data_IF_772073334840
#
_entry.id   IF_772073334840
#
_cell.length_a   1.000
_cell.length_b   1.000
_cell.length_c   1.000
_cell.angle_alpha   90.00
_cell.angle_beta   90.00
_cell.angle_gamma   90.00
#
_symmetry.space_group_name_H-M   'P 1'
#
loop_
_entity.id
_entity.type
_entity.pdbx_description
1 polymer ?
#
# COMPACT_ATOMS: atom_id res chain seq x y z
N UNK A 1 -20.41 -16.23 8.21
CA UNK A 1 -19.48 -16.80 7.05
C UNK A 1 -18.69 -15.34 6.97
N UNK A 2 -17.29 -15.42 6.83
CA UNK A 2 -16.68 -14.22 6.70
C UNK A 2 -16.19 -14.23 4.68
N UNK A 3 -16.82 -12.76 4.45
CA UNK A 3 -16.65 -12.48 3.25
C UNK A 3 -15.07 -11.76 2.94
N UNK A 4 -14.20 -12.98 2.72
CA UNK A 4 -13.05 -13.02 2.24
C UNK A 4 -13.30 -12.26 0.99
N UNK A 5 -12.97 -10.77 0.60
CA UNK A 5 -13.04 -10.22 -0.10
C UNK A 5 -11.97 -9.99 -1.09
N UNK A 6 -12.35 -11.12 -2.23
CA UNK A 6 -10.98 -11.37 -3.79
C UNK A 6 -10.38 -10.08 -3.35
N UNK A 7 -9.05 -9.86 -3.73
CA UNK A 7 -8.49 -8.95 -3.17
C UNK A 7 -8.74 -7.69 -4.96
N UNK A 8 -8.80 -6.27 -4.42
CA UNK A 8 -8.86 -5.77 -5.57
C UNK A 8 -8.41 -6.11 -7.16
N UNK A 9 -9.18 -5.97 -8.19
CA UNK A 9 -9.05 -6.31 -9.38
C UNK A 9 -8.55 -5.62 -10.06
N UNK A 10 -8.06 -4.15 -9.35
CA UNK A 10 -7.61 -3.06 -9.98
C UNK A 10 -7.33 -1.71 -9.15
N UNK A 11 -6.96 -0.42 -10.20
CA UNK A 11 -6.61 0.63 -9.46
C UNK A 11 -8.00 0.98 -8.71
N UNK A 12 -9.15 1.41 -9.32
CA UNK A 12 -10.34 1.97 -9.22
C UNK A 12 -11.04 0.80 -7.68
N UNK A 13 -11.04 -0.30 -8.06
CA UNK A 13 -11.38 -0.93 -6.62
C UNK A 13 -10.86 -0.88 -5.75
N UNK A 14 -8.88 -0.62 -5.88
CA UNK A 14 -8.44 -0.59 -4.56
C UNK A 14 -8.79 0.98 -3.93
N UNK A 15 -9.16 1.84 -4.82
CA UNK A 15 -8.94 2.95 -4.58
C UNK A 15 -10.77 3.41 -3.83
N UNK A 16 -11.72 2.59 -4.27
CA UNK A 16 -13.04 2.38 -3.57
C UNK A 16 -13.28 1.62 -2.16
N UNK A 17 -12.30 0.78 -2.07
CA UNK A 17 -12.27 -0.19 -0.52
C UNK A 17 -10.90 0.39 0.13
N UNK A 18 -10.15 1.50 -0.38
CA UNK A 18 -9.20 2.00 0.57
C UNK A 18 -9.59 3.03 1.56
N UNK A 19 -9.71 2.67 2.99
CA UNK A 19 -10.45 4.42 3.62
C UNK A 19 -9.34 5.45 4.00
N UNK A 20 -8.14 5.15 3.35
CA UNK A 20 -7.29 6.13 3.66
C UNK A 20 -6.09 6.40 2.42
N UNK A 21 -5.88 6.62 1.43
CA UNK A 21 -5.03 6.82 0.15
C UNK A 21 -4.25 8.07 0.38
N UNK A 22 -2.70 7.65 0.76
CA UNK A 22 -2.24 8.67 0.72
C UNK A 22 -0.70 8.81 0.36
N UNK A 23 0.25 10.10 0.07
CA UNK A 23 1.38 9.77 -0.27
C UNK A 23 2.33 9.88 1.24
N UNK A 24 3.29 8.97 1.31
CA UNK A 24 4.22 8.87 2.41
C UNK A 24 5.42 9.36 2.05
N UNK A 25 6.66 9.11 3.18
CA UNK A 25 6.93 9.11 3.29
C UNK A 25 8.08 7.40 4.24
N UNK A 26 8.96 6.82 3.28
CA UNK A 26 9.43 5.47 3.78
C UNK A 26 9.97 5.52 4.82
N UNK A 27 9.90 5.10 6.40
CA UNK A 27 10.82 4.88 7.20
C UNK A 27 11.58 3.56 6.95
N UNK A 28 12.59 2.99 7.39
CA UNK A 28 12.90 1.25 7.80
C UNK A 28 11.97 0.56 8.70
N UNK A 29 11.69 -0.44 8.27
CA UNK A 29 10.95 -1.45 8.90
C UNK A 29 11.19 -1.62 10.42
N UNK A 30 10.11 -1.54 11.18
CA UNK A 30 10.42 -1.39 12.47
C UNK A 30 9.94 -2.30 13.46
N UNK A 31 9.07 -3.38 12.80
CA UNK A 31 8.62 -4.82 13.79
C UNK A 31 8.11 -5.77 12.41
N UNK A 32 7.21 -6.59 12.89
CA UNK A 32 6.60 -7.73 11.82
C UNK A 32 5.37 -8.21 12.89
N UNK A 33 4.38 -7.93 12.67
CA UNK A 33 3.12 -8.57 12.52
C UNK A 33 2.90 -9.66 11.63
N UNK A 34 2.24 -10.74 12.35
CA UNK A 34 1.68 -12.23 11.46
C UNK A 34 2.65 -12.36 10.46
N UNK A 35 4.01 -12.45 10.34
CA UNK A 35 4.95 -12.38 9.79
C UNK A 35 4.62 -11.28 8.56
N UNK A 36 4.44 -10.46 8.29
CA UNK A 36 4.42 -9.25 7.23
C UNK A 36 4.93 -7.89 8.05
N UNK A 37 6.44 -7.51 7.20
CA UNK A 37 6.71 -5.91 7.89
C UNK A 37 6.26 -4.93 8.04
N UNK A 38 6.22 -4.00 9.34
CA UNK A 38 5.91 -3.06 9.67
C UNK A 38 6.28 -1.62 9.29
N UNK A 39 5.90 -0.68 8.35
CA UNK A 39 6.91 0.33 8.56
C UNK A 39 6.44 1.37 9.48
N UNK A 40 7.37 2.42 9.30
CA UNK A 40 6.78 4.14 10.50
C UNK A 40 6.66 4.70 9.20
N UNK A 41 5.88 5.38 8.54
CA UNK A 41 5.78 6.41 7.78
C UNK A 41 4.78 7.83 7.83
N UNK A 42 5.75 8.91 7.27
CA UNK A 42 5.37 10.08 7.84
C UNK A 42 4.65 10.57 6.26
N UNK A 43 3.35 11.31 6.90
CA UNK A 43 2.52 11.86 5.56
C UNK A 43 2.26 13.21 5.95
N UNK A 44 3.24 14.12 6.62
CA UNK A 44 2.85 15.58 7.18
C UNK A 44 3.48 16.31 5.83
N UNK A 45 2.76 17.06 5.27
CA UNK A 45 3.42 18.08 4.56
C UNK A 45 2.98 17.18 2.76
N UNK A 46 2.57 16.33 2.96
CA UNK A 46 2.39 15.21 1.63
C UNK A 46 1.07 15.43 0.78
N UNK A 47 0.63 14.93 0.14
CA UNK A 47 -0.73 14.62 -0.51
C UNK A 47 -1.76 13.22 -0.10
N UNK A 48 -2.62 13.94 0.64
CA UNK A 48 -3.86 13.07 0.54
C UNK A 48 -4.81 12.98 -0.71
N UNK A 49 -4.75 11.67 -0.82
CA UNK A 49 -6.05 11.78 -2.08
C UNK A 49 -7.10 11.14 -1.79
N UNK A 50 -7.63 10.62 -0.70
CA UNK A 50 -8.90 10.11 0.47
C UNK A 50 -8.53 9.93 1.84
N UNK A 51 -9.41 10.01 2.31
CA UNK A 51 -9.55 9.95 3.30
C UNK A 51 -9.18 11.06 4.45
N UNK A 52 -8.73 11.20 5.77
CA UNK A 52 -8.46 12.17 6.71
C UNK A 52 -7.08 13.23 6.50
N UNK A 53 -6.98 14.16 5.82
CA UNK A 53 -6.52 15.38 5.60
C UNK A 53 -5.25 15.82 6.76
N UNK A 54 -5.01 14.95 8.30
CA UNK A 54 -4.27 14.94 9.03
C UNK A 54 -2.67 14.72 8.60
N UNK A 55 -2.05 15.00 8.51
CA UNK A 55 -0.13 14.61 8.37
C UNK A 55 0.25 13.64 9.72
N UNK A 56 0.34 12.66 9.09
CA UNK A 56 0.99 11.82 10.48
C UNK A 56 2.44 11.78 10.42
N UNK A 57 3.56 11.66 11.76
CA UNK A 57 4.49 11.04 11.27
C UNK A 57 5.36 10.45 11.87
N UNK A 58 4.21 9.55 12.13
CA UNK A 58 4.81 7.59 12.79
C UNK A 58 3.56 6.95 12.85
N UNK A 59 3.15 6.70 11.41
CA UNK A 59 1.96 6.10 10.97
C UNK A 59 2.43 4.71 10.79
N UNK A 60 1.84 3.59 11.51
CA UNK A 60 2.48 2.25 11.36
C UNK A 60 1.54 1.86 10.38
N UNK A 61 2.03 0.86 9.24
CA UNK A 61 1.45 0.54 8.35
C UNK A 61 2.38 -0.81 7.99
N UNK A 62 1.46 -1.89 8.31
CA UNK A 62 1.90 -3.45 7.94
C UNK A 62 1.76 -3.21 6.44
N UNK A 63 2.63 -4.29 6.04
CA UNK A 63 2.97 -4.07 3.94
C UNK A 63 2.76 -4.85 3.47
N UNK A 64 1.65 -5.82 3.15
CA UNK A 64 1.11 -6.79 2.06
C UNK A 64 2.24 -7.09 1.67
N UNK A 65 3.01 -8.38 1.78
CA UNK A 65 4.03 -8.49 0.55
C UNK A 65 3.45 -8.65 -0.75
N UNK A 66 4.35 -8.14 -1.52
CA UNK A 66 4.10 -8.51 -3.40
C UNK A 66 4.97 -9.73 -3.54
N UNK A 67 4.87 -10.78 -5.18
CA UNK A 67 5.35 -11.59 -5.57
C UNK A 67 6.55 -10.96 -5.92
N UNK A 68 7.91 -11.53 -5.70
CA UNK A 68 8.86 -11.11 -6.24
C UNK A 68 9.34 -11.79 -7.67
N UNK A 69 10.80 -11.24 -8.09
CA UNK A 69 10.87 -12.13 -9.30
C UNK A 69 10.82 -13.78 -9.56
N UNK A 70 11.61 -14.06 -8.30
CA UNK A 70 11.43 -15.35 -8.38
C UNK A 70 9.53 -16.23 -7.72
N UNK A 71 8.98 -15.02 -7.82
CA UNK A 71 7.72 -15.86 -6.76
C UNK A 71 7.66 -15.83 -5.32
N UNK A 72 9.11 -15.44 -4.89
CA UNK A 72 8.61 -15.58 -3.33
C UNK A 72 8.20 -14.13 -2.84
N UNK A 73 7.60 -14.05 -1.55
CA UNK A 73 7.08 -12.61 -1.07
C UNK A 73 8.29 -11.83 -0.72
N UNK A 74 8.51 -10.78 -1.29
CA UNK A 74 8.72 -9.56 -0.80
C UNK A 74 8.13 -8.51 -0.64
N UNK A 75 8.77 -7.48 -0.17
CA UNK A 75 8.55 -6.20 0.53
C UNK A 75 8.76 -5.20 -0.36
N UNK A 76 7.49 -4.80 -0.80
CA UNK A 76 7.32 -3.86 -1.96
C UNK A 76 7.85 -1.96 -1.53
N UNK A 77 8.25 -2.08 -0.22
CA UNK A 77 8.74 -0.82 0.51
C UNK A 77 9.84 -0.52 0.60
N UNK A 78 11.12 -1.95 0.43
CA UNK A 78 12.33 -1.81 0.40
C UNK A 78 13.19 -0.97 -0.65
N UNK A 79 13.80 -0.36 0.00
CA UNK A 79 14.61 0.33 -0.85
C UNK A 79 13.63 1.94 -1.15
N UNK A 80 12.16 1.68 -0.92
CA UNK A 80 11.25 2.95 -1.50
C UNK A 80 11.65 4.06 -0.48
N UNK A 81 11.65 5.66 -0.79
CA UNK A 81 11.84 6.59 0.00
C UNK A 81 10.54 7.33 0.45
N UNK A 82 9.75 6.92 -0.82
CA UNK A 82 8.08 8.01 -1.14
C UNK A 82 7.44 6.74 -1.72
N UNK A 83 6.21 6.88 -1.72
CA UNK A 83 5.14 5.79 -1.93
C UNK A 83 3.82 6.36 -2.41
N UNK A 84 2.55 6.08 -2.42
CA UNK A 84 1.00 6.43 -2.63
C UNK A 84 0.74 5.00 -2.06
N UNK A 85 -0.20 5.19 -0.33
CA UNK A 85 -0.36 4.18 -0.06
C UNK A 85 -1.53 3.90 0.26
N UNK A 86 -2.39 2.48 -0.60
CA UNK A 86 -3.70 2.78 -0.19
C UNK A 86 -4.14 1.47 0.91
N UNK A 87 -4.55 2.40 1.91
CA UNK A 87 -4.71 1.77 3.44
C UNK A 87 -6.31 1.33 4.03
N UNK A 88 -6.30 0.17 4.58
CA UNK A 88 -7.43 0.42 5.28
C UNK A 88 -6.62 -0.09 7.08
N UNK A 89 -7.97 0.21 7.92
CA UNK A 89 -7.95 -0.06 9.29
C UNK A 89 -7.64 -1.24 9.26
N UNK A 90 -6.56 -1.96 10.62
CA UNK A 90 -6.52 -3.24 10.77
C UNK A 90 -7.60 -3.03 12.13
N UNK A 91 -8.79 -3.32 12.10
CA UNK A 91 -9.27 -3.02 13.77
C UNK A 91 -9.22 -3.94 14.94
N UNK A 92 -7.93 -4.85 14.55
CA UNK A 92 -7.64 -5.72 15.57
C UNK A 92 -6.15 -5.26 16.12
N UNK A 93 -5.06 -4.52 15.79
CA UNK A 93 -4.26 -4.05 16.12
C UNK A 93 -3.66 -2.72 15.94
N UNK A 94 -4.82 -1.67 15.78
CA UNK A 94 -4.72 -0.21 15.83
C UNK A 94 -3.40 0.20 15.06
N UNK A 95 -2.95 -0.23 13.66
CA UNK A 95 -2.19 -0.29 12.36
C UNK A 95 -2.83 -0.13 11.24
N UNK A 96 -2.37 0.65 10.09
CA UNK A 96 -2.68 0.51 9.00
C UNK A 96 -2.41 -0.55 8.63
N UNK A 97 -2.89 -0.76 6.95
CA UNK A 97 -2.43 -2.35 6.66
C UNK A 97 -2.69 -1.92 5.19
N UNK A 98 -1.74 -1.98 4.03
CA UNK A 98 -2.26 -1.94 3.08
C UNK A 98 -2.94 -3.01 2.07
N UNK A 99 -4.07 -2.46 1.05
CA UNK A 99 -4.37 -3.41 0.26
C UNK A 99 -3.35 -4.17 -0.79
N UNK A 100 -3.99 -5.07 -1.62
CA UNK A 100 -3.41 -5.89 -2.49
C UNK A 100 -4.24 -5.58 -3.77
N UNK A 101 -3.37 -4.75 -5.21
CA UNK A 101 -2.59 -3.96 -4.73
C UNK A 101 -2.85 -2.54 -4.54
N UNK A 102 -1.74 -2.17 -3.20
CA UNK A 102 -1.90 -1.26 -2.13
C UNK A 102 -0.70 -0.46 -2.36
N UNK A 103 0.30 -0.38 -2.39
CA UNK A 103 1.89 0.59 -2.69
C UNK A 103 1.88 0.69 -3.96
N UNK A 104 2.36 2.39 -4.24
CA UNK A 104 2.70 2.56 -5.80
C UNK A 104 3.81 3.80 -5.14
N UNK A 105 5.44 2.87 -5.56
CA UNK A 105 6.27 4.06 -5.52
C UNK A 105 6.44 5.02 -6.51
N UNK A 106 6.87 5.81 -5.88
CA UNK A 106 6.71 7.44 -6.10
C UNK A 106 8.14 7.83 -6.61
N UNK A 107 7.97 7.90 -8.53
CA UNK A 107 9.20 7.66 -8.85
C UNK A 107 9.87 9.31 -9.41
N UNK A 108 8.91 10.02 -9.14
CA UNK A 108 9.28 11.82 -9.22
C UNK A 108 8.76 12.80 -8.00
N UNK A 109 8.81 13.83 -7.90
CA UNK A 109 8.42 14.21 -6.63
C UNK A 109 6.82 15.45 -7.08
N UNK A 110 6.36 14.44 -7.77
CA UNK A 110 4.96 14.86 -8.42
C UNK A 110 3.91 13.98 -7.19
N UNK A 111 3.37 14.65 -7.16
CA UNK A 111 1.66 14.24 -6.01
C UNK A 111 0.32 13.89 -6.68
N UNK A 112 0.54 13.61 -8.19
CA UNK A 112 -0.39 13.14 -8.93
C UNK A 112 0.03 11.30 -8.55
N UNK A 113 -1.43 10.93 -8.53
CA UNK A 113 -1.62 10.05 -8.73
C UNK A 113 -1.26 9.06 -10.16
N UNK A 114 -0.70 8.33 -10.98
CA UNK A 114 -0.43 7.77 -12.57
C UNK A 114 -1.76 7.91 -13.05
N UNK A 115 -1.86 8.55 -14.12
CA UNK A 115 -2.86 8.61 -14.57
C UNK A 115 -3.51 6.93 -15.37
N UNK A 116 -2.16 6.33 -15.20
CA UNK A 116 -2.63 4.86 -15.56
C UNK A 116 -1.61 3.91 -14.24
N UNK A 117 -2.21 3.00 -14.34
CA UNK A 117 -1.53 2.22 -13.39
C UNK A 117 -0.76 1.09 -14.32
N UNK A 118 0.03 0.96 -13.88
CA UNK A 118 0.52 -0.27 -14.44
C UNK A 118 0.21 -1.84 -15.01
N UNK A 119 -0.39 -1.84 -16.45
CA UNK A 119 -1.22 -2.85 -16.51
C UNK A 119 -0.78 -4.22 -16.08
N UNK A 120 0.73 -4.77 -16.06
CA UNK A 120 1.46 -5.68 -15.08
C UNK A 120 1.54 -5.54 -13.99
N UNK A 121 0.24 -5.99 -12.86
CA UNK A 121 0.54 -6.27 -11.76
C UNK A 121 1.26 -7.50 -11.46
N UNK A 122 2.19 -7.83 -10.58
CA UNK A 122 2.76 -9.11 -9.95
C UNK A 122 1.86 -9.02 -8.91
N UNK A 123 1.06 -10.69 -9.57
CA UNK A 123 -0.08 -11.02 -8.90
C UNK A 123 -1.26 -11.23 -9.46
N UNK A 124 -1.93 -10.31 -10.59
CA UNK A 124 -3.09 -10.31 -11.44
C UNK A 124 -2.16 -11.34 -12.45
N UNK A 125 -2.47 -13.00 -12.31
CA UNK A 125 -2.00 -13.65 -13.17
C UNK A 125 -2.91 -13.77 -14.24
N UNK A 126 -2.15 -13.26 -15.63
CA UNK A 126 -2.66 -13.48 -16.80
C UNK A 126 -3.56 -14.69 -17.11
N UNK A 127 -4.78 -15.00 -16.48
CA UNK A 127 -5.06 -16.03 -16.64
C UNK A 127 -6.09 -15.94 -18.27
N UNK A 128 -5.18 -16.21 -19.30
CA UNK A 128 -5.52 -16.40 -20.20
C UNK A 128 -5.03 -17.99 -20.94
N UNK A 129 -5.45 -18.75 -20.49
CA UNK A 129 -5.32 -20.29 -20.82
C UNK A 129 -6.56 -20.59 -21.13
#
# INVERSE_FOLDING_TARGET
MSSEHAPPGGPREALEWAEYVVTAEIGPPVDTVAGVPVHTVSTVGLPVLKGDETGHLGLRVAVTPAPGPDGAPVDPLVGVRRAVLFLVRDERGGHWRTLVPGVLPVTDDGGSLPDHWPDHWPGHGDGQG
#
